data_IF_521440977794
#
_entry.id   IF_521440977794
#
_cell.length_a   1.000
_cell.length_b   1.000
_cell.length_c   1.000
_cell.angle_alpha   90.00
_cell.angle_beta   90.00
_cell.angle_gamma   90.00
#
_symmetry.space_group_name_H-M   'P 1'
#
loop_
_entity.id
_entity.type
_entity.pdbx_description
1 polymer ?
#
# COMPACT_ATOMS: atom_id res chain seq x y z
N UNK A 1 -5.39 21.34 2.17
CA UNK A 1 -5.93 20.22 3.06
C UNK A 1 -5.71 19.17 2.27
N UNK A 2 -5.19 18.22 3.50
CA UNK A 2 -4.40 16.89 3.09
C UNK A 2 -5.13 15.87 2.36
N UNK A 3 -4.43 14.79 2.09
CA UNK A 3 -5.08 13.55 0.71
C UNK A 3 -6.07 14.43 -0.40
N UNK A 4 -5.07 14.89 -0.74
CA UNK A 4 -5.95 15.74 -2.25
C UNK A 4 -4.57 15.77 -3.45
N UNK A 5 -4.80 15.47 -4.49
CA UNK A 5 -3.81 14.89 -5.64
C UNK A 5 -2.96 16.11 -5.88
N UNK A 6 -3.09 17.90 -5.40
CA UNK A 6 -2.44 18.63 -5.36
C UNK A 6 -1.21 18.56 -3.94
N UNK A 7 -1.99 17.61 -2.91
CA UNK A 7 -0.96 17.32 -1.65
C UNK A 7 0.05 16.43 -1.68
N UNK A 8 -0.38 15.31 -2.68
CA UNK A 8 0.50 14.16 -2.98
C UNK A 8 1.77 14.84 -3.91
N UNK A 9 1.05 15.76 -4.81
CA UNK A 9 2.49 16.27 -6.03
C UNK A 9 3.50 17.53 -4.73
N UNK A 10 2.98 17.76 -4.14
CA UNK A 10 3.54 18.51 -2.93
C UNK A 10 4.45 17.62 -2.33
N UNK A 11 4.28 16.90 -1.87
CA UNK A 11 5.21 15.44 -1.19
C UNK A 11 6.31 14.59 -1.87
N UNK A 12 5.59 14.53 -3.25
CA UNK A 12 6.91 13.77 -4.40
C UNK A 12 7.54 15.32 -4.59
N UNK A 13 7.16 16.23 -5.09
CA UNK A 13 8.55 17.50 -5.11
C UNK A 13 9.24 17.83 -3.55
N UNK A 14 8.91 17.77 -2.81
CA UNK A 14 9.78 17.38 -1.23
C UNK A 14 10.69 16.17 -0.96
N UNK A 15 10.11 15.21 -1.54
CA UNK A 15 10.80 13.84 -1.57
C UNK A 15 11.97 13.86 -2.94
N UNK A 16 11.75 14.46 -4.01
CA UNK A 16 12.99 14.36 -5.03
C UNK A 16 14.20 15.00 -4.55
N UNK A 17 15.09 13.63 -4.85
CA UNK A 17 16.88 13.56 -4.79
C UNK A 17 16.63 13.55 -3.02
N UNK A 18 15.57 13.44 -2.15
CA UNK A 18 15.82 13.14 -1.09
C UNK A 18 16.99 12.07 -0.39
N UNK A 19 16.87 10.82 -1.12
CA UNK A 19 16.83 9.57 -0.22
C UNK A 19 16.49 8.30 -1.10
N UNK A 20 16.80 7.62 -0.75
CA UNK A 20 16.07 6.17 -1.28
C UNK A 20 14.52 6.09 -0.73
N UNK A 21 14.14 6.25 -1.83
CA UNK A 21 12.64 6.67 -1.46
C UNK A 21 11.77 5.15 -2.69
N UNK A 22 11.09 4.31 -1.85
CA UNK A 22 10.14 3.44 -2.63
C UNK A 22 8.93 4.12 -2.35
N UNK A 23 7.97 3.74 -3.31
CA UNK A 23 6.45 4.37 -3.74
C UNK A 23 5.95 3.35 -4.03
N UNK A 24 4.96 3.05 -3.10
CA UNK A 24 4.19 1.77 -3.05
C UNK A 24 2.55 2.05 -2.77
N UNK A 25 1.81 1.76 -4.09
CA UNK A 25 0.50 2.01 -3.76
C UNK A 25 -0.21 0.41 -3.56
N UNK A 26 -0.48 0.64 -2.98
CA UNK A 26 -1.69 -0.65 -2.52
C UNK A 26 -3.44 -0.59 -3.31
N UNK A 27 -3.66 -0.76 -4.17
CA UNK A 27 -5.09 -0.48 -5.43
C UNK A 27 -6.37 -1.59 -4.37
N UNK A 28 -6.81 -1.27 -3.07
CA UNK A 28 -7.92 -1.86 -3.02
C UNK A 28 -9.18 -1.40 -3.64
N UNK A 29 -9.82 -0.56 -3.92
CA UNK A 29 -10.97 -0.09 -4.85
C UNK A 29 -10.07 1.29 -5.49
N UNK A 30 -11.46 1.74 -6.45
CA UNK A 30 -11.35 3.09 -7.46
C UNK A 30 -9.80 3.11 -8.26
N UNK A 31 -10.08 1.96 -9.23
CA UNK A 31 -8.47 2.35 -9.94
C UNK A 31 -8.21 3.40 -10.48
N UNK A 32 -8.98 4.00 -11.18
CA UNK A 32 -9.02 5.27 -11.65
C UNK A 32 -8.19 6.80 -10.95
N UNK A 33 -8.22 6.36 -9.64
CA UNK A 33 -7.62 7.43 -8.92
C UNK A 33 -6.20 7.03 -8.30
N UNK A 34 -5.50 5.10 -8.80
CA UNK A 34 -4.29 5.04 -9.31
C UNK A 34 -3.34 5.88 -10.28
N UNK A 35 -4.61 5.44 -11.44
CA UNK A 35 -4.00 6.38 -13.11
C UNK A 35 -3.30 7.88 -12.30
N UNK A 36 -4.49 8.55 -12.19
CA UNK A 36 -4.29 9.87 -11.41
C UNK A 36 -2.46 10.23 -10.71
N UNK A 37 -2.96 9.28 -9.93
CA UNK A 37 -1.53 9.33 -9.28
C UNK A 37 -0.10 9.26 -9.78
N UNK A 38 -0.10 7.93 -10.50
CA UNK A 38 0.61 7.37 -11.83
C UNK A 38 1.06 8.98 -12.85
N UNK A 39 0.28 9.40 -13.14
CA UNK A 39 0.43 10.55 -14.16
C UNK A 39 1.39 11.31 -13.34
N UNK A 40 0.63 11.97 -11.95
CA UNK A 40 1.55 12.69 -11.47
C UNK A 40 2.73 12.20 -10.90
N UNK A 41 3.25 10.81 -10.96
CA UNK A 41 4.85 10.56 -11.02
C UNK A 41 5.26 10.24 -11.64
N UNK A 42 4.65 10.08 -13.13
CA UNK A 42 5.41 9.94 -14.14
C UNK A 42 5.44 11.50 -14.68
N UNK A 43 5.27 12.66 -14.29
CA UNK A 43 5.09 14.14 -14.79
C UNK A 43 6.52 14.16 -14.13
N UNK A 44 6.62 13.71 -12.57
CA UNK A 44 7.87 14.39 -11.51
C UNK A 44 8.68 13.23 -12.10
N UNK A 45 8.94 12.33 -12.74
CA UNK A 45 10.06 11.71 -13.43
C UNK A 45 10.24 10.65 -12.12
N UNK A 46 8.78 9.81 -11.34
CA UNK A 46 8.94 9.06 -10.15
C UNK A 46 8.36 7.72 -11.07
N UNK A 47 8.95 6.61 -10.30
CA UNK A 47 8.40 5.52 -10.62
C UNK A 47 8.00 4.41 -9.47
N UNK A 48 6.74 3.86 -9.05
CA UNK A 48 6.37 3.28 -8.20
C UNK A 48 5.91 1.75 -8.51
N UNK A 49 5.71 1.11 -7.80
CA UNK A 49 5.23 0.12 -7.59
C UNK A 49 3.37 -0.09 -7.32
N UNK A 50 2.72 -0.49 -8.04
CA UNK A 50 1.08 -0.42 -7.86
C UNK A 50 0.53 -1.88 -8.00
N UNK A 51 0.12 -2.54 -7.02
CA UNK A 51 -0.74 -3.35 -6.11
C UNK A 51 -1.93 -3.96 -6.67
N UNK A 52 -2.34 -4.80 -7.62
CA UNK A 52 -4.32 -4.54 -7.44
C UNK A 52 -4.16 -5.92 -7.03
N UNK A 53 -6.07 -5.53 -6.54
CA UNK A 53 -6.19 -6.75 -6.13
C UNK A 53 -6.97 -7.60 -7.19
N UNK A 54 -7.46 -8.89 -7.17
CA UNK A 54 -8.48 -9.51 -8.08
C UNK A 54 -9.30 -9.48 -7.24
N UNK A 55 -10.29 -8.60 -7.87
CA UNK A 55 -11.19 -7.86 -6.86
C UNK A 55 -12.47 -6.92 -8.05
N UNK A 56 -12.93 -7.08 -8.34
CA UNK A 56 -13.99 -5.83 -9.20
C UNK A 56 -13.70 -4.69 -8.30
N UNK A 57 -13.47 -3.94 -7.39
CA UNK A 57 -13.67 -2.90 -7.04
C UNK A 57 -11.94 -2.51 -7.08
N UNK A 58 -11.23 -2.72 -6.98
CA UNK A 58 -9.86 -2.66 -7.78
C UNK A 58 -9.22 -3.04 -9.29
N UNK A 59 -9.77 -3.77 -9.92
CA UNK A 59 -9.66 -4.62 -11.63
C UNK A 59 -10.16 -3.77 -12.25
N UNK A 60 -9.46 -2.66 -13.15
CA UNK A 60 -9.39 -2.78 -14.30
C UNK A 60 -8.50 -2.59 -15.77
N UNK A 61 -8.54 -3.63 -16.27
CA UNK A 61 -7.25 -3.89 -17.38
C UNK A 61 -7.22 -2.76 -17.95
N UNK A 62 -7.51 -1.63 -18.40
CA UNK A 62 -7.08 -0.52 -19.04
C UNK A 62 -6.27 0.41 -18.12
N UNK A 63 -6.81 0.87 -17.21
CA UNK A 63 -6.22 1.28 -16.03
C UNK A 63 -5.25 0.93 -15.92
N UNK A 64 -4.78 -0.57 -15.69
CA UNK A 64 -3.43 -1.62 -14.84
C UNK A 64 -2.73 -1.14 -16.80
N UNK A 65 -2.79 -1.29 -17.59
CA UNK A 65 -1.99 -1.37 -18.76
C UNK A 65 -1.51 -0.44 -19.12
N UNK A 66 -2.51 1.28 -18.46
CA UNK A 66 -1.86 2.53 -18.73
C UNK A 66 -0.92 2.89 -18.01
N UNK A 67 -0.90 2.62 -16.17
CA UNK A 67 -0.30 2.30 -15.37
C UNK A 67 1.14 1.60 -16.13
N UNK A 68 1.45 0.54 -16.40
CA UNK A 68 2.23 -0.39 -16.69
C UNK A 68 3.00 0.73 -17.64
N UNK A 69 1.91 1.21 -18.95
CA UNK A 69 2.90 1.53 -20.36
C UNK A 69 3.23 3.04 -19.47
N UNK A 70 2.94 3.83 -18.23
CA UNK A 70 3.92 5.12 -17.94
C UNK A 70 5.13 4.37 -17.26
N UNK A 71 5.17 3.20 -17.23
CA UNK A 71 6.68 2.80 -16.81
C UNK A 71 6.82 2.55 -15.23
N UNK A 72 5.26 2.22 -14.31
CA UNK A 72 5.56 1.81 -13.33
C UNK A 72 5.50 0.36 -13.32
N UNK A 73 5.80 -0.23 -12.17
CA UNK A 73 5.34 -1.40 -12.13
C UNK A 73 4.21 -1.91 -11.34
N UNK A 74 4.07 -2.90 -11.95
CA UNK A 74 2.44 -3.93 -11.69
C UNK A 74 2.52 -4.87 -10.72
N UNK A 75 1.93 -5.22 -9.29
CA UNK A 75 2.18 -6.21 -8.58
C UNK A 75 0.52 -7.02 -8.21
N UNK A 76 0.63 -7.95 -7.70
CA UNK A 76 -0.57 -8.65 -7.67
C UNK A 76 -0.29 -8.16 -5.87
N UNK A 77 -1.52 -7.63 -5.21
CA UNK A 77 -2.54 -7.65 -4.14
C UNK A 77 -2.78 -8.80 -3.61
N UNK A 78 -2.24 -9.67 -2.84
CA UNK A 78 -3.16 -11.38 -2.86
C UNK A 78 -3.72 -11.00 -1.44
N UNK A 79 -5.01 -12.11 -1.53
CA UNK A 79 -5.48 -11.82 -0.61
C UNK A 79 -6.75 -13.64 -0.46
N UNK A 80 -5.99 -13.91 -1.18
CA UNK A 80 -6.27 -15.80 -1.49
C UNK A 80 -6.52 -16.62 -0.04
N UNK A 81 -6.02 -16.48 1.02
CA UNK A 81 -6.63 -16.98 2.16
C UNK A 81 -7.92 -16.66 2.29
N UNK A 82 -8.12 -15.36 2.49
CA UNK A 82 -9.45 -14.94 2.84
C UNK A 82 -10.65 -15.03 1.66
N UNK A 83 -10.25 -15.22 0.63
CA UNK A 83 -11.24 -15.85 -0.43
C UNK A 83 -11.42 -17.02 -0.25
N UNK A 84 -10.36 -18.01 -0.23
CA UNK A 84 -10.84 -19.48 0.04
C UNK A 84 -11.07 -19.82 1.84
N UNK A 85 -11.52 -18.92 2.69
CA UNK A 85 -11.83 -18.91 3.65
C UNK A 85 -11.15 -19.78 4.57
N UNK A 86 -9.85 -19.55 4.31
CA UNK A 86 -8.46 -20.34 5.00
C UNK A 86 -8.15 -21.65 4.49
N UNK A 87 -8.49 -22.56 3.24
CA UNK A 87 -7.92 -23.58 2.58
C UNK A 87 -6.61 -23.02 2.03
N UNK A 88 -5.73 -23.64 2.50
CA UNK A 88 -4.48 -23.25 1.79
C UNK A 88 -4.02 -23.45 0.34
N UNK A 89 -4.90 -25.35 -0.05
CA UNK A 89 -4.49 -25.22 -1.05
C UNK A 89 -5.38 -24.74 -2.24
N UNK A 90 -6.92 -24.48 -2.01
CA UNK A 90 -7.52 -23.93 -3.02
C UNK A 90 -6.75 -22.42 -2.61
N UNK A 91 -6.38 -21.72 -2.24
CA UNK A 91 -5.60 -20.46 -1.50
C UNK A 91 -4.44 -20.64 -2.62
N UNK A 92 -3.70 -21.50 -2.67
CA UNK A 92 -2.51 -21.69 -3.90
C UNK A 92 -2.96 -21.83 -5.02
N UNK A 93 -3.74 -22.62 -5.26
CA UNK A 93 -4.63 -22.64 -6.68
C UNK A 93 -5.21 -21.27 -7.04
N UNK A 94 -5.71 -20.44 -6.51
CA UNK A 94 -6.44 -19.18 -6.40
C UNK A 94 -5.61 -18.04 -7.00
N UNK A 95 -4.47 -17.72 -6.21
CA UNK A 95 -3.65 -16.95 -6.12
C UNK A 95 -2.45 -17.18 -7.57
N UNK A 96 -1.95 -18.24 -7.71
CA UNK A 96 -1.26 -18.77 -9.10
C UNK A 96 -2.52 -18.35 -10.43
N UNK A 97 -3.61 -18.63 -10.30
CA UNK A 97 -4.74 -17.92 -11.36
C UNK A 97 -4.60 -16.55 -11.53
N UNK A 98 -4.60 -15.95 -10.20
CA UNK A 98 -4.91 -14.66 -9.80
C UNK A 98 -3.64 -13.59 -10.59
N UNK A 99 -2.44 -14.24 -9.74
CA UNK A 99 -1.28 -13.79 -10.49
C UNK A 99 -0.78 -14.11 -12.21
N UNK A 100 -0.93 -15.28 -12.85
CA UNK A 100 -1.05 -15.36 -14.02
C UNK A 100 -1.92 -14.68 -15.01
N UNK A 101 -3.19 -14.34 -14.39
CA UNK A 101 -4.51 -13.22 -15.24
C UNK A 101 -3.58 -11.77 -15.24
N UNK A 102 -3.01 -11.62 -13.88
CA UNK A 102 -2.62 -10.16 -14.11
C UNK A 102 -0.94 -10.36 -14.65
N UNK A 103 -0.40 -11.08 -15.25
CA UNK A 103 0.54 -11.51 -15.85
C UNK A 103 0.53 -11.06 -17.83
N UNK A 104 -0.60 -11.65 -18.25
CA UNK A 104 -1.24 -11.61 -19.10
C UNK A 104 -1.91 -10.38 -19.54
N UNK A 105 -2.42 -9.34 -18.25
CA UNK A 105 -2.98 -8.00 -18.78
C UNK A 105 -2.10 -6.93 -18.61
N UNK A 106 -1.09 -7.46 -17.99
CA UNK A 106 0.50 -6.51 -18.11
C UNK A 106 1.44 -6.89 -19.24
N UNK A 107 1.06 -8.05 -19.88
CA UNK A 107 1.90 -8.79 -20.84
C UNK A 107 3.28 -9.35 -20.52
N UNK A 108 3.80 -9.06 -19.37
CA UNK A 108 4.78 -9.30 -18.47
C UNK A 108 4.96 -10.10 -17.95
N UNK A 109 5.54 -10.88 -17.12
CA UNK A 109 5.43 -11.71 -15.63
C UNK A 109 5.53 -10.73 -14.38
N UNK A 110 4.67 -10.83 -13.86
CA UNK A 110 4.52 -10.13 -12.31
C UNK A 110 5.35 -10.88 -11.53
N UNK A 111 6.42 -9.86 -11.12
CA UNK A 111 7.47 -10.46 -10.10
C UNK A 111 7.25 -10.10 -8.95
N UNK A 112 6.61 -9.10 -8.32
CA UNK A 112 6.06 -8.48 -6.78
C UNK A 112 4.94 -8.90 -6.88
N UNK A 113 4.51 -8.87 -5.15
CA UNK A 113 3.35 -9.17 -4.94
C UNK A 113 3.22 -8.59 -3.59
N UNK A 114 1.99 -8.44 -2.69
CA UNK A 114 1.78 -7.56 -1.67
C UNK A 114 0.51 -8.27 -0.98
N UNK A 115 0.50 -8.51 0.45
CA UNK A 115 -0.80 -9.39 0.69
C UNK A 115 -1.64 -7.97 1.20
N UNK A 116 -2.83 -7.88 0.55
CA UNK A 116 -3.87 -7.70 0.81
C UNK A 116 -4.22 -7.67 2.64
N UNK A 117 -4.31 -6.63 3.39
CA UNK A 117 -4.47 -6.63 5.13
C UNK A 117 -5.68 -6.50 5.33
N UNK A 118 -7.13 -6.86 5.22
CA UNK A 118 -8.43 -7.04 5.87
C UNK A 118 -8.86 -7.09 7.24
N UNK A 119 -8.88 -6.30 7.82
CA UNK A 119 -9.26 -6.32 9.62
C UNK A 119 -10.65 -7.04 9.57
N UNK A 120 -11.01 -7.52 8.74
CA UNK A 120 -12.48 -8.51 8.94
C UNK A 120 -12.32 -10.00 8.40
N UNK A 121 -10.81 -10.38 8.14
CA UNK A 121 -10.13 -11.24 7.39
C UNK A 121 -9.89 -11.75 8.88
N UNK A 122 -9.96 -13.15 9.37
CA UNK A 122 -9.05 -14.14 10.74
C UNK A 122 -8.07 -14.44 10.15
N UNK A 123 -7.44 -14.91 8.59
CA UNK A 123 -6.42 -15.15 8.09
C UNK A 123 -5.33 -14.01 7.41
N UNK A 124 -4.56 -14.36 7.90
CA UNK A 124 -3.08 -13.90 7.45
C UNK A 124 -2.36 -14.37 6.42
N UNK A 125 -3.03 -13.57 4.91
CA UNK A 125 -2.76 -14.23 3.83
C UNK A 125 -1.29 -14.27 3.42
N UNK A 126 -0.25 -13.66 4.07
CA UNK A 126 0.97 -14.48 4.17
C UNK A 126 1.32 -15.36 4.97
N UNK A 127 0.35 -16.40 5.82
CA UNK A 127 0.53 -17.84 5.77
C UNK A 127 0.44 -18.91 5.09
N UNK A 128 -0.13 -18.29 3.84
CA UNK A 128 0.25 -18.98 2.53
C UNK A 128 1.74 -19.59 2.38
N UNK A 129 2.91 -19.11 2.98
CA UNK A 129 3.80 -18.81 2.25
C UNK A 129 4.64 -19.86 3.37
N UNK A 130 3.75 -20.50 4.26
CA UNK A 130 4.23 -21.68 5.44
C UNK A 130 4.12 -22.42 4.67
N UNK A 131 3.52 -22.76 3.67
CA UNK A 131 3.55 -24.17 2.93
C UNK A 131 3.78 -23.95 1.81
N UNK A 132 3.81 -22.91 1.12
CA UNK A 132 4.48 -22.63 -0.58
C UNK A 132 5.59 -21.45 -0.44
N UNK A 133 6.13 -21.84 -1.76
CA UNK A 133 7.03 -20.65 -1.89
C UNK A 133 6.65 -19.59 -3.19
N UNK A 134 6.30 -18.89 -2.86
CA UNK A 134 5.82 -17.92 -4.19
C UNK A 134 7.21 -17.44 -5.55
N UNK A 135 8.79 -18.16 -5.19
CA UNK A 135 9.65 -17.76 -5.53
C UNK A 135 9.64 -19.18 -6.80
N UNK A 136 9.29 -20.40 -6.54
CA UNK A 136 9.07 -20.79 -7.44
C UNK A 136 7.90 -20.60 -8.62
N UNK A 137 7.24 -19.64 -8.51
CA UNK A 137 6.63 -19.09 -9.74
C UNK A 137 6.94 -17.76 -10.35
N UNK A 138 8.70 -17.16 -9.91
CA UNK A 138 9.19 -16.37 -10.83
C UNK A 138 9.10 -15.34 -9.95
N UNK A 139 8.39 -15.10 -8.65
CA UNK A 139 8.05 -13.83 -7.76
C UNK A 139 9.38 -13.62 -7.33
N UNK A 140 9.99 -12.86 -7.17
CA UNK A 140 11.24 -12.40 -6.71
C UNK A 140 10.64 -11.14 -5.23
N UNK A 141 9.61 -10.07 -5.10
CA UNK A 141 9.51 -10.03 -4.23
C UNK A 141 8.27 -9.77 -3.33
N UNK A 142 8.35 -9.85 -2.16
CA UNK A 142 7.01 -9.52 -1.34
C UNK A 142 7.61 -8.38 -0.20
N UNK A 143 6.84 -7.29 -0.20
CA UNK A 143 7.53 -6.11 0.94
C UNK A 143 7.46 -6.87 2.42
N UNK A 144 6.47 -7.12 2.96
CA UNK A 144 6.74 -7.51 4.23
C UNK A 144 8.05 -8.86 4.74
N UNK A 145 8.04 -9.28 3.85
CA UNK A 145 8.85 -10.60 3.71
C UNK A 145 10.50 -10.17 3.65
N UNK A 146 11.17 -9.48 2.42
CA UNK A 146 11.82 -9.33 1.49
C UNK A 146 12.55 -7.81 1.87
N UNK A 147 11.77 -7.44 2.91
CA UNK A 147 12.45 -6.13 3.47
C UNK A 147 12.95 -5.97 4.52
N UNK A 148 14.01 -5.11 4.78
CA UNK A 148 15.02 -5.34 6.06
C UNK A 148 14.58 -4.01 6.42
N UNK A 149 13.74 -4.10 7.13
CA UNK A 149 13.11 -3.30 8.25
C UNK A 149 13.98 -2.69 9.59
N UNK A 150 15.04 -3.24 9.82
CA UNK A 150 16.02 -2.63 10.47
C UNK A 150 16.88 -1.61 9.72
N UNK A 151 16.77 -1.27 8.51
CA UNK A 151 17.35 -0.56 7.45
C UNK A 151 16.61 0.43 6.92
N UNK A 152 14.96 0.07 6.68
CA UNK A 152 14.01 0.91 6.28
C UNK A 152 13.05 1.35 6.96
N UNK A 153 13.13 2.43 6.89
CA UNK A 153 11.31 2.97 7.98
C UNK A 153 10.50 2.77 6.77
N UNK A 154 9.29 2.67 7.24
CA UNK A 154 7.85 2.05 6.76
C UNK A 154 7.10 3.08 7.13
N UNK A 155 6.22 3.85 6.02
CA UNK A 155 5.55 5.36 6.08
C UNK A 155 3.70 4.91 5.28
N UNK A 156 3.43 4.96 5.94
CA UNK A 156 1.57 4.61 5.52
C UNK A 156 0.51 5.60 5.73
N UNK A 157 0.04 5.92 4.71
CA UNK A 157 -1.41 6.83 4.86
C UNK A 157 -2.69 5.83 5.28
N UNK A 158 -2.39 4.22 5.71
CA UNK A 158 -3.80 3.90 6.29
C UNK A 158 -4.49 5.09 7.56
N UNK A 159 -5.89 4.41 7.32
CA UNK A 159 -6.47 5.68 8.61
C UNK A 159 -6.76 7.31 7.67
N UNK A 160 -6.16 7.35 6.68
CA UNK A 160 -6.15 8.51 6.29
C UNK A 160 -5.24 9.50 7.43
N UNK A 161 -4.65 9.14 7.68
CA UNK A 161 -3.39 9.24 8.95
C UNK A 161 -1.99 8.81 8.34
N UNK A 162 -1.10 9.64 8.67
CA UNK A 162 0.56 8.85 8.68
C UNK A 162 1.27 8.18 9.80
N UNK A 163 0.47 7.98 11.19
CA UNK A 163 0.61 7.49 11.75
C UNK A 163 -0.72 6.35 12.46
N UNK A 164 -0.89 5.74 11.19
CA UNK A 164 -1.82 4.87 10.40
C UNK A 164 -1.35 3.42 11.35
N UNK A 165 -0.75 3.62 12.05
CA UNK A 165 -0.07 2.26 13.01
C UNK A 165 -0.77 1.72 14.36
N UNK A 166 -1.69 3.40 14.76
CA UNK A 166 -2.79 3.93 15.72
C UNK A 166 -4.12 2.77 15.45
N UNK A 167 -4.47 2.83 13.94
CA UNK A 167 -5.62 2.10 13.44
C UNK A 167 -5.18 1.32 12.14
N UNK A 168 -3.84 0.71 12.36
CA UNK A 168 -4.06 -0.61 11.09
C UNK A 168 -3.77 -1.68 12.05
N UNK A 169 -4.81 -2.55 11.59
CA UNK A 169 -4.37 -4.45 12.04
C UNK A 169 -3.25 -4.61 11.34
N UNK A 170 -3.26 -4.76 10.32
CA UNK A 170 -1.85 -4.97 9.02
C UNK A 170 -1.20 -4.82 8.73
N UNK A 171 -1.38 -3.10 7.97
CA UNK A 171 -0.65 -2.21 7.36
C UNK A 171 0.41 -1.30 8.72
N UNK A 172 1.24 -2.00 9.09
CA UNK A 172 2.40 -1.56 10.00
C UNK A 172 3.63 -2.98 10.11
N UNK A 173 4.56 -2.36 10.64
CA UNK A 173 5.72 -3.17 10.84
C UNK A 173 5.87 -3.35 12.70
N UNK A 174 4.68 -4.27 13.48
CA UNK A 174 5.10 -4.44 14.85
C UNK A 174 6.79 -4.47 15.40
N UNK A 175 7.32 -4.70 14.71
CA UNK A 175 8.43 -5.22 15.25
C UNK A 175 9.44 -4.18 15.62
N UNK A 176 9.33 -3.11 14.88
CA UNK A 176 9.94 -1.95 14.35
C UNK A 176 9.50 -0.56 14.95
N UNK A 177 7.81 -0.83 14.95
CA UNK A 177 7.18 0.54 15.26
C UNK A 177 7.79 1.17 16.65
N UNK A 178 7.90 0.47 17.63
CA UNK A 178 8.15 1.28 19.31
C UNK A 178 9.28 2.13 18.85
N UNK A 179 10.12 1.60 18.51
CA UNK A 179 12.30 2.15 17.91
C UNK A 179 11.77 3.19 17.10
N UNK A 180 10.89 3.27 16.03
CA UNK A 180 10.52 4.07 15.48
C UNK A 180 9.69 5.74 15.95
N UNK A 181 8.95 5.29 16.99
CA UNK A 181 7.95 6.09 17.95
C UNK A 181 8.97 6.73 18.77
N UNK A 182 10.08 5.87 19.76
CA UNK A 182 11.23 6.55 20.46
C UNK A 182 12.39 7.53 19.75
N UNK A 183 12.06 7.20 18.65
CA UNK A 183 13.09 8.08 17.87
C UNK A 183 12.45 9.37 17.20
N UNK A 184 10.85 9.69 17.66
CA UNK A 184 10.39 10.59 17.13
C UNK A 184 10.02 10.74 15.41
N UNK A 185 9.92 9.65 15.12
CA UNK A 185 9.60 9.18 13.81
C UNK A 185 7.91 9.04 13.71
N UNK A 186 7.20 10.31 13.77
CA UNK A 186 5.73 10.14 13.76
C UNK A 186 5.13 11.01 13.26
N UNK A 187 4.25 10.96 12.44
CA UNK A 187 4.23 12.28 11.51
C UNK A 187 2.57 11.98 11.40
N UNK A 188 1.72 13.11 11.89
CA UNK A 188 0.41 13.24 11.46
C UNK A 188 -0.56 13.19 10.34
N UNK A 189 0.03 14.45 9.43
CA UNK A 189 0.03 15.12 8.06
C UNK A 189 0.63 14.67 7.18
N UNK A 190 0.42 15.01 5.75
CA UNK A 190 1.50 15.14 4.90
C UNK A 190 2.30 16.36 4.76
N UNK A 191 2.03 17.25 5.37
CA UNK A 191 3.04 18.40 5.53
C UNK A 191 3.97 18.30 6.74
N UNK A 192 3.90 17.64 7.41
CA UNK A 192 4.47 17.09 8.63
C UNK A 192 5.47 16.26 8.06
N UNK A 193 5.42 15.74 7.11
CA UNK A 193 6.40 14.31 6.09
C UNK A 193 7.28 15.44 5.21
N UNK A 194 6.38 16.74 4.81
CA UNK A 194 6.88 17.21 3.58
C UNK A 194 8.16 18.29 4.21
N UNK A 195 7.69 18.48 5.71
CA UNK A 195 8.41 19.35 6.65
C UNK A 195 9.90 18.30 7.03
N UNK A 196 9.67 17.60 7.31
CA UNK A 196 10.66 16.16 7.81
C UNK A 196 11.93 16.00 6.74
N UNK A 197 11.47 15.92 5.92
CA UNK A 197 12.02 15.62 4.24
C UNK A 197 12.79 16.78 4.03
N UNK A 198 12.34 18.35 4.18
CA UNK A 198 13.08 19.41 4.31
C UNK A 198 13.93 19.86 5.19
N UNK A 199 13.77 19.15 6.16
CA UNK A 199 14.78 19.55 7.57
C UNK A 199 16.00 18.36 7.62
N UNK A 200 15.85 17.33 6.84
CA UNK A 200 16.84 16.13 7.11
C UNK A 200 16.46 15.56 8.27
N UNK A 201 14.90 15.44 8.71
CA UNK A 201 14.48 14.29 9.86
C UNK A 201 13.72 13.04 9.24
N UNK A 202 13.35 13.15 8.43
CA UNK A 202 13.15 11.76 7.36
C UNK A 202 14.38 10.95 7.47
N UNK A 203 14.09 10.01 7.56
CA UNK A 203 14.97 8.48 7.14
C UNK A 203 15.20 8.99 5.91
N UNK A 204 16.83 8.40 5.73
CA UNK A 204 16.95 7.97 4.04
C UNK A 204 16.55 7.12 3.33
N UNK A 205 16.24 5.95 3.92
CA UNK A 205 15.78 4.72 3.53
C UNK A 205 14.10 4.40 3.76
N UNK A 206 13.32 4.76 2.70
CA UNK A 206 11.41 4.77 3.14
C UNK A 206 11.09 4.22 2.23
N UNK A 207 10.00 3.59 2.86
CA UNK A 207 9.28 2.73 1.57
C UNK A 207 7.80 3.92 2.39
N UNK A 208 7.18 4.45 1.31
CA UNK A 208 5.99 5.47 1.36
C UNK A 208 5.18 4.17 0.93
N UNK A 209 3.85 4.11 1.28
CA UNK A 209 2.57 3.31 1.21
C UNK A 209 1.55 4.09 1.10
N UNK A 210 0.81 4.03 0.10
CA UNK A 210 0.01 5.13 -0.10
C UNK A 210 -1.45 4.47 -0.55
N UNK A 211 -2.38 4.03 -0.71
CA UNK A 211 -3.93 4.30 -1.11
C UNK A 211 -4.19 5.20 -1.81
N UNK A 212 -4.21 4.95 -3.26
CA UNK A 212 -4.90 5.90 -4.17
C UNK A 212 -6.88 6.33 -3.77
N UNK A 213 -7.39 5.77 -3.50
CA UNK A 213 -8.53 5.52 -3.13
C UNK A 213 -8.67 7.45 -2.13
N UNK A 214 -7.43 6.92 -1.44
CA UNK A 214 -8.04 8.46 -0.15
C UNK A 214 -7.62 9.64 -0.89
N UNK A 215 -6.71 9.81 -1.83
CA UNK A 215 -5.72 10.79 -2.72
C UNK A 215 -7.34 10.98 -3.97
N UNK A 216 -7.92 12.43 -3.31
CA UNK A 216 -8.96 13.06 -4.75
C UNK A 216 -8.94 14.47 -5.19
N UNK A 217 -9.34 14.55 -6.74
CA UNK A 217 -8.66 15.77 -7.26
C UNK A 217 -10.26 16.92 -6.61
N UNK A 218 -11.64 16.36 -6.42
CA UNK A 218 -12.20 17.05 -5.94
C UNK A 218 -12.96 16.97 -4.63
N UNK A 219 -13.56 18.37 -3.97
CA UNK A 219 -14.33 18.51 -2.85
C UNK A 219 -15.15 17.44 -2.47
N UNK A 220 -16.34 16.73 -3.10
CA UNK A 220 -16.93 16.00 -3.08
C UNK A 220 -16.46 14.73 -2.50
N UNK A 221 -15.91 13.61 -3.38
CA UNK A 221 -14.83 12.63 -3.11
C UNK A 221 -14.23 12.68 -1.73
N UNK A 222 -13.59 13.96 -1.91
CA UNK A 222 -12.44 13.53 -0.47
C UNK A 222 -13.64 14.26 0.75
N UNK A 223 -14.64 14.81 1.01
CA UNK A 223 -15.65 14.66 2.12
C UNK A 223 -16.10 13.20 2.27
N UNK A 224 -16.70 12.57 1.28
CA UNK A 224 -17.14 11.14 1.49
C UNK A 224 -15.69 10.10 2.10
N UNK A 225 -15.13 10.08 1.12
CA UNK A 225 -13.61 9.53 1.78
C UNK A 225 -13.00 10.03 2.98
N UNK A 226 -13.03 11.50 3.50
CA UNK A 226 -12.86 12.07 4.94
C UNK A 226 -13.60 11.21 6.13
N UNK A 227 -15.28 11.01 5.62
CA UNK A 227 -16.25 10.44 6.83
C UNK A 227 -16.28 8.95 6.70
N UNK A 228 -16.24 8.60 5.61
CA UNK A 228 -16.27 7.09 5.94
C UNK A 228 -15.16 6.68 6.54
N UNK A 229 -13.73 7.16 6.27
CA UNK A 229 -12.57 6.51 6.81
C UNK A 229 -12.28 7.32 8.42
N UNK A 230 -13.19 8.09 8.70
CA UNK A 230 -13.35 8.32 10.09
C UNK A 230 -13.95 7.31 10.63
N UNK A 231 -14.97 6.98 10.13
CA UNK A 231 -16.28 6.34 10.61
C UNK A 231 -15.43 4.54 10.43
N UNK A 232 -14.98 4.27 10.25
CA UNK A 232 -13.84 3.49 9.93
C UNK A 232 -12.52 3.26 11.12
N UNK A 233 -12.15 4.26 11.26
CA UNK A 233 -10.96 4.24 12.06
C UNK A 233 -11.61 4.21 13.53
N UNK A 234 -13.14 4.93 13.94
CA UNK A 234 -13.72 4.48 15.52
C UNK A 234 -13.66 3.13 15.22
N UNK A 235 -14.41 2.61 14.97
CA UNK A 235 -14.54 1.03 15.17
C UNK A 235 -13.33 0.22 14.85
N UNK A 236 -12.37 0.74 13.93
CA UNK A 236 -11.30 -0.31 13.90
C UNK A 236 -10.51 -0.06 15.66
N UNK A 237 -10.28 1.15 16.13
CA UNK A 237 -10.00 1.69 17.63
C UNK A 237 -10.56 0.94 18.58
N UNK A 238 -11.67 0.91 18.33
CA UNK A 238 -12.63 -0.20 19.59
C UNK A 238 -12.10 -1.60 19.33
N UNK A 239 -11.96 -2.51 18.20
CA UNK A 239 -11.58 -4.08 17.64
C UNK A 239 -10.22 -3.73 18.30
N UNK A 240 -9.21 -3.04 18.22
CA UNK A 240 -7.71 -3.15 18.72
C UNK A 240 -7.76 -3.29 20.26
N UNK A 241 -8.62 -2.14 20.70
CA UNK A 241 -9.03 -2.02 22.47
C UNK A 241 -9.15 -3.25 22.60
N UNK A 242 -9.96 -4.26 22.12
CA UNK A 242 -10.81 -5.62 22.83
C UNK A 242 -10.01 -6.76 22.71
N UNK A 243 -9.06 -6.78 21.62
CA UNK A 243 -7.92 -7.72 21.56
C UNK A 243 -6.55 -7.46 22.31
N UNK A 244 -6.46 -6.77 22.76
CA UNK A 244 -5.74 -5.79 23.83
C UNK A 244 -5.47 -6.06 25.09
N UNK A 245 -6.77 -6.21 25.45
CA UNK A 245 -7.16 -6.73 27.09
C UNK A 245 -8.51 -8.04 27.21
#
# INVERSE_FOLDING_TARGET
MDFTLQKYRELLVALKGYGDIVLRHDVDLKPANSLATAKIENELGWKAVYYFRAVPESWDEDIIREIAALGHEIGYHYESLTTCNGDIDAAWEDFKMNLARLSEVVGTPVTSICMHGSPRSPWDSKDLWKKYDYRALGVTFEPYLDTDFSKTFYLTDTGRRWDGFKVSVRDRIPEHQDGWIAAGLVFHTTDDVIAAAKTGELPRNVIITTHPQRWNSSIIPWIKEFLLQNAKNLIKGIMIKRNNA
#
